data_IF_394736314573
#
_entry.id   IF_394736314573
#
_cell.length_a   1.000
_cell.length_b   1.000
_cell.length_c   1.000
_cell.angle_alpha   90.00
_cell.angle_beta   90.00
_cell.angle_gamma   90.00
#
_symmetry.space_group_name_H-M   'P 1'
#
loop_
_entity.id
_entity.type
_entity.pdbx_description
1 polymer ?
#
# COMPACT_ATOMS: atom_id res chain seq x y z
N UNK A 1 15.76 8.31 -14.18
CA UNK A 1 15.43 6.12 -14.25
C UNK A 1 16.18 5.78 -15.36
N UNK A 2 16.16 4.65 -15.08
CA UNK A 2 16.95 3.17 -15.98
C UNK A 2 15.89 2.45 -16.51
N UNK A 3 15.94 1.55 -17.94
CA UNK A 3 14.66 1.00 -18.35
C UNK A 3 14.92 -0.28 -17.70
N UNK A 4 16.05 -0.97 -16.85
CA UNK A 4 15.90 -2.02 -16.33
C UNK A 4 16.33 -1.44 -14.54
N UNK A 5 16.90 -2.78 -13.79
CA UNK A 5 17.23 -2.80 -12.49
C UNK A 5 17.65 -3.73 -12.35
N UNK A 6 18.93 -4.21 -11.57
CA UNK A 6 19.57 -5.58 -11.56
C UNK A 6 19.58 -4.81 -9.94
N UNK A 7 19.97 -6.43 -8.90
CA UNK A 7 20.29 -6.49 -7.32
C UNK A 7 18.89 -5.97 -6.35
N UNK A 8 17.97 -6.75 -7.15
CA UNK A 8 16.34 -6.78 -6.47
C UNK A 8 16.05 -8.02 -5.92
N UNK A 9 15.97 -7.92 -4.86
CA UNK A 9 14.83 -9.40 -3.85
C UNK A 9 13.71 -8.96 -4.03
N UNK A 10 12.78 -10.01 -5.08
CA UNK A 10 11.56 -10.74 -5.28
C UNK A 10 11.13 -11.76 -4.88
N UNK A 11 10.08 -11.20 -3.49
CA UNK A 11 9.58 -12.45 -2.86
C UNK A 11 7.74 -12.09 -3.86
N UNK A 12 7.35 -13.23 -3.93
CA UNK A 12 5.65 -13.53 -4.70
C UNK A 12 5.13 -14.47 -3.39
N UNK A 13 3.70 -13.52 -3.22
CA UNK A 13 2.57 -14.21 -3.00
C UNK A 13 1.65 -14.44 -3.56
N UNK A 14 1.10 -15.56 -3.34
CA UNK A 14 0.01 -16.33 -3.92
C UNK A 14 -1.36 -16.36 -3.27
N UNK A 15 -0.78 -16.25 -1.64
CA UNK A 15 -1.91 -16.67 -1.06
C UNK A 15 -1.65 -15.13 -0.58
N UNK A 16 -3.11 -14.58 -0.45
CA UNK A 16 -3.12 -12.97 -0.08
C UNK A 16 -3.21 -12.52 1.53
N UNK A 17 -3.08 -13.74 2.45
CA UNK A 17 -2.93 -13.31 4.09
C UNK A 17 -1.12 -13.56 4.13
N UNK A 18 -0.65 -14.17 2.71
CA UNK A 18 1.08 -13.60 3.23
C UNK A 18 1.13 -12.46 2.71
N UNK A 19 0.85 -11.66 1.99
CA UNK A 19 1.10 -10.44 1.38
C UNK A 19 0.69 -9.63 2.84
N UNK A 20 -0.56 -10.13 3.54
CA UNK A 20 -1.04 -8.83 4.58
C UNK A 20 -0.13 -8.87 5.37
N UNK A 21 0.42 -9.96 6.28
CA UNK A 21 1.45 -10.49 6.79
C UNK A 21 2.55 -9.78 6.64
N UNK A 22 3.25 -9.71 5.48
CA UNK A 22 4.71 -9.15 5.29
C UNK A 22 4.09 -7.74 4.92
N UNK A 23 3.37 -7.06 4.57
CA UNK A 23 2.95 -5.76 4.69
C UNK A 23 3.00 -4.89 6.29
N UNK A 24 1.92 -6.13 7.11
CA UNK A 24 2.10 -5.57 8.60
C UNK A 24 3.33 -5.49 9.07
N UNK A 25 4.12 -6.97 8.97
CA UNK A 25 5.61 -7.09 9.43
C UNK A 25 6.77 -5.48 9.31
N UNK A 26 6.52 -5.53 7.95
CA UNK A 26 7.57 -4.15 7.23
C UNK A 26 6.70 -2.82 7.96
N UNK A 27 5.73 -2.76 7.70
CA UNK A 27 5.34 -1.68 8.17
C UNK A 27 5.38 -1.57 9.81
N UNK A 28 5.14 -2.66 10.69
CA UNK A 28 5.25 -2.59 11.98
C UNK A 28 6.88 -2.14 12.28
N UNK A 29 7.92 -2.36 11.66
CA UNK A 29 9.35 -2.17 11.77
C UNK A 29 9.51 -0.63 11.11
N UNK A 30 9.00 0.19 10.55
CA UNK A 30 9.53 1.65 10.41
C UNK A 30 9.90 2.28 11.59
N UNK A 31 10.66 3.22 11.17
CA UNK A 31 11.48 4.14 12.58
C UNK A 31 11.35 5.41 12.10
N UNK A 32 12.05 6.58 12.95
CA UNK A 32 12.14 7.94 13.04
C UNK A 32 12.03 8.42 11.42
N UNK A 33 11.74 9.27 10.57
CA UNK A 33 11.60 10.18 9.15
C UNK A 33 11.57 8.51 7.56
N UNK A 34 11.06 7.32 8.35
CA UNK A 34 10.64 7.09 7.72
C UNK A 34 9.01 6.96 6.33
N UNK A 35 9.13 7.07 5.10
CA UNK A 35 7.99 7.32 4.44
C UNK A 35 7.48 6.12 3.86
N UNK A 36 5.68 5.98 4.18
CA UNK A 36 4.85 5.42 3.72
C UNK A 36 4.39 5.95 2.74
N UNK A 37 4.50 5.38 1.27
CA UNK A 37 3.33 5.99 0.35
C UNK A 37 2.73 4.54 -0.15
N UNK A 38 1.15 4.60 -0.09
CA UNK A 38 0.49 4.25 -0.35
C UNK A 38 -0.68 4.45 -1.62
N UNK A 39 -0.33 3.68 -2.85
CA UNK A 39 -1.82 3.97 -3.55
C UNK A 39 -2.62 2.91 -3.34
N UNK A 40 -3.84 3.19 -3.47
CA UNK A 40 -4.97 2.25 -3.25
C UNK A 40 -5.95 2.69 -4.37
N UNK A 41 -6.87 1.60 -4.95
CA UNK A 41 -8.18 1.18 -5.25
C UNK A 41 -9.60 1.56 -4.64
N UNK A 42 -9.00 0.85 -3.57
CA UNK A 42 -9.97 1.04 -1.73
C UNK A 42 -9.04 0.77 -0.55
N UNK A 43 -9.56 1.09 0.07
CA UNK A 43 -9.45 0.72 1.78
C UNK A 43 -10.38 0.94 2.46
N UNK A 44 -9.93 -0.29 3.64
CA UNK A 44 -10.86 -0.30 4.78
C UNK A 44 -10.44 -0.33 5.68
N UNK A 45 -11.25 0.08 6.90
CA UNK A 45 -10.88 -0.43 8.51
C UNK A 45 -10.91 -1.90 8.81
N UNK A 46 -9.87 -3.10 8.06
CA UNK A 46 -9.53 -3.72 8.35
C UNK A 46 -8.57 -4.43 9.31
N UNK A 47 -8.67 -5.30 10.18
CA UNK A 47 -7.50 -6.23 10.45
C UNK A 47 -6.46 -6.72 9.41
N UNK A 48 -5.33 -6.36 9.52
CA UNK A 48 -4.38 -6.50 8.55
C UNK A 48 -4.04 -8.33 8.78
N UNK A 49 -3.85 -8.68 10.25
CA UNK A 49 -3.84 -10.20 10.31
C UNK A 49 -5.05 -10.68 11.21
N UNK A 50 -6.26 -10.94 10.81
CA UNK A 50 -7.29 -11.38 11.14
C UNK A 50 -7.24 -12.76 12.20
N UNK A 51 -6.27 -13.33 11.50
CA UNK A 51 -6.42 -14.21 12.36
C UNK A 51 -5.39 -14.82 13.92
N UNK A 52 -4.35 -13.58 14.06
CA UNK A 52 -4.33 -13.13 15.12
C UNK A 52 -4.86 -12.24 15.99
N UNK A 53 -5.46 -11.34 15.65
CA UNK A 53 -6.35 -9.95 16.13
C UNK A 53 -7.30 -9.75 15.29
N UNK A 54 -8.37 -10.73 15.57
CA UNK A 54 -9.59 -10.61 14.63
C UNK A 54 -10.57 -9.55 14.80
N UNK A 55 -10.09 -8.34 15.57
CA UNK A 55 -11.09 -7.33 16.18
C UNK A 55 -9.67 -5.97 16.00
N UNK A 56 -9.15 -6.49 15.20
CA UNK A 56 -8.33 -5.29 14.30
C UNK A 56 -7.49 -4.30 15.43
N UNK A 57 -7.70 -4.58 16.81
CA UNK A 57 -7.24 -3.57 18.02
C UNK A 57 -5.71 -3.20 17.96
N UNK A 58 -4.83 -4.03 16.86
CA UNK A 58 -3.64 -3.31 16.93
C UNK A 58 -3.13 -3.71 15.32
N UNK A 59 -3.84 -4.72 14.95
CA UNK A 59 -3.67 -4.91 13.26
C UNK A 59 -4.50 -4.23 12.45
N UNK A 60 -5.41 -3.74 12.97
CA UNK A 60 -6.22 -2.73 12.08
C UNK A 60 -5.66 -1.98 11.01
N UNK A 61 -6.05 -1.28 10.35
CA UNK A 61 -5.68 -0.25 9.06
C UNK A 61 -5.47 0.28 9.83
N UNK A 62 -6.16 1.29 10.25
CA UNK A 62 -5.56 2.64 11.27
C UNK A 62 -4.70 2.81 12.31
N UNK A 63 -4.74 1.48 12.89
CA UNK A 63 -4.05 1.03 14.02
C UNK A 63 -2.59 0.89 14.03
N UNK A 64 -2.16 0.34 12.54
CA UNK A 64 -1.24 -0.11 11.73
C UNK A 64 -0.47 1.59 11.34
N UNK A 65 -1.22 2.08 10.88
CA UNK A 65 -0.63 3.53 10.26
C UNK A 65 -0.37 4.61 11.43
N UNK A 66 -0.96 4.57 12.51
CA UNK A 66 -0.84 5.47 14.14
C UNK A 66 0.50 4.87 14.09
N UNK A 67 1.05 3.89 14.47
CA UNK A 67 2.31 3.07 14.88
C UNK A 67 3.51 3.69 13.71
N UNK A 68 2.87 3.80 12.34
CA UNK A 68 4.05 4.27 11.98
C UNK A 68 4.55 6.15 11.69
N UNK A 69 3.64 6.51 12.29
CA UNK A 69 3.43 7.46 13.09
C UNK A 69 3.72 8.28 14.32
N UNK A 70 3.11 7.14 15.18
CA UNK A 70 3.93 7.21 16.49
C UNK A 70 6.06 7.19 16.39
N UNK A 71 6.32 6.14 15.97
CA UNK A 71 7.33 6.24 15.32
C UNK A 71 8.00 7.13 14.76
N UNK A 72 7.45 8.09 14.20
CA UNK A 72 8.03 9.53 13.51
C UNK A 72 8.03 9.32 12.20
N UNK A 73 7.30 8.37 11.53
CA UNK A 73 7.01 7.93 10.28
C UNK A 73 6.32 8.60 9.56
N UNK A 74 6.56 9.38 7.83
CA UNK A 74 5.19 10.04 7.48
C UNK A 74 4.44 8.87 6.64
N UNK A 75 3.09 8.71 6.34
CA UNK A 75 2.50 8.19 5.45
C UNK A 75 1.69 9.39 4.62
N UNK A 76 1.45 8.67 3.18
CA UNK A 76 1.28 9.23 2.09
C UNK A 76 0.16 8.70 1.67
N UNK A 77 -1.35 8.67 1.24
CA UNK A 77 -1.96 7.73 1.43
C UNK A 77 -2.67 8.48 -0.58
N UNK A 78 -2.86 7.81 -1.55
CA UNK A 78 -3.45 8.06 -2.84
C UNK A 78 -4.72 6.94 -2.79
N UNK A 79 -5.94 7.30 -2.46
CA UNK A 79 -6.61 6.45 -3.07
C UNK A 79 -8.03 6.85 -4.25
N UNK A 80 -8.48 6.24 -4.67
CA UNK A 80 -9.62 6.50 -6.34
C UNK A 80 -10.54 7.25 -5.21
N UNK A 81 -11.16 8.39 -5.69
CA UNK A 81 -12.28 8.79 -5.76
C UNK A 81 -13.17 8.31 -6.49
N UNK A 82 -14.46 7.75 -6.28
CA UNK A 82 -15.68 7.41 -7.18
C UNK A 82 -16.96 7.69 -6.66
N UNK A 83 -18.20 8.35 -7.08
CA UNK A 83 -19.44 8.42 -7.06
C UNK A 83 -20.05 6.90 -6.78
N UNK A 84 -19.52 5.91 -7.51
CA UNK A 84 -20.21 4.83 -7.40
C UNK A 84 -19.52 3.40 -6.74
N UNK A 85 -20.13 2.36 -6.40
CA UNK A 85 -19.77 1.23 -5.88
C UNK A 85 -19.77 1.25 -4.50
N UNK A 86 -19.88 -0.40 -3.95
CA UNK A 86 -20.65 -0.86 -2.45
C UNK A 86 -19.24 -0.67 -1.97
N UNK A 87 -17.79 -0.46 -2.11
CA UNK A 87 -16.84 -0.26 -1.34
C UNK A 87 -16.65 0.86 -1.09
N UNK A 88 -17.40 1.65 -1.55
CA UNK A 88 -17.26 3.34 -1.47
C UNK A 88 -16.98 4.01 -0.12
N UNK A 89 -18.20 3.36 0.41
CA UNK A 89 -18.23 3.62 2.43
C UNK A 89 -17.13 3.19 2.80
N UNK A 90 -16.49 2.47 2.73
CA UNK A 90 -15.56 1.74 3.71
C UNK A 90 -14.21 2.81 2.81
N UNK A 91 -13.90 3.09 2.21
CA UNK A 91 -12.88 3.70 1.78
C UNK A 91 -12.93 5.26 2.38
N UNK A 92 -14.36 5.79 2.18
CA UNK A 92 -14.34 7.55 2.79
C UNK A 92 -14.20 7.48 4.94
N UNK A 93 -14.44 5.70 5.19
CA UNK A 93 -14.26 5.93 6.56
C UNK A 93 -12.95 5.83 6.76
N UNK A 94 -11.99 5.00 5.79
CA UNK A 94 -10.95 4.57 6.17
C UNK A 94 -9.86 6.34 5.76
N UNK A 95 -10.11 6.97 4.87
CA UNK A 95 -9.62 8.07 4.53
C UNK A 95 -9.44 8.95 5.69
N UNK A 96 -10.99 8.96 6.43
CA UNK A 96 -11.39 9.66 7.43
C UNK A 96 -10.53 9.58 8.85
N UNK A 97 -10.71 8.12 8.80
CA UNK A 97 -9.20 7.60 9.88
C UNK A 97 -8.61 8.19 9.92
N UNK A 98 -7.11 7.77 8.97
CA UNK A 98 -5.81 8.08 8.53
C UNK A 98 -6.14 9.59 8.90
N UNK A 99 -6.53 10.62 8.11
CA UNK A 99 -6.53 11.85 8.28
C UNK A 99 -6.91 12.54 9.77
N UNK A 100 -7.78 11.44 10.67
CA UNK A 100 -7.62 11.97 12.28
C UNK A 100 -6.87 11.04 13.35
N UNK A 101 -5.32 10.69 12.76
CA UNK A 101 -4.26 10.56 13.11
C UNK A 101 -3.80 11.71 13.72
N UNK A 102 -3.35 11.79 15.13
CA UNK A 102 -2.71 12.75 15.46
C UNK A 102 -1.17 12.99 14.42
N UNK A 103 -0.44 14.45 14.81
CA UNK A 103 1.23 14.31 14.20
C UNK A 103 1.96 13.28 15.24
N UNK A 104 2.85 12.82 14.78
CA UNK A 104 4.06 12.13 16.03
C UNK A 104 4.29 13.35 16.84
N UNK A 105 4.56 13.10 17.70
CA UNK A 105 5.60 14.07 19.24
C UNK A 105 6.53 13.87 19.14
N UNK A 106 7.68 13.09 17.88
CA UNK A 106 8.95 13.14 18.01
C UNK A 106 9.32 13.95 16.85
N UNK A 107 8.83 14.08 15.79
CA UNK A 107 9.46 15.02 14.67
C UNK A 107 8.32 15.86 14.04
N UNK A 108 6.77 15.86 14.53
CA UNK A 108 5.81 16.41 13.60
C UNK A 108 5.28 15.25 12.23
N UNK A 109 5.96 14.27 12.26
CA UNK A 109 5.34 13.48 11.25
C UNK A 109 4.13 12.91 11.39
N UNK A 110 3.40 13.11 9.82
CA UNK A 110 2.21 12.80 9.91
C UNK A 110 1.44 12.39 8.32
N UNK A 111 0.10 11.66 8.92
CA UNK A 111 -0.60 10.56 8.11
C UNK A 111 -1.71 11.67 7.22
N UNK A 112 -1.67 11.02 5.97
CA UNK A 112 -2.30 11.94 5.23
C UNK A 112 -2.82 11.06 3.94
N UNK A 113 -4.32 10.91 4.06
CA UNK A 113 -5.16 10.20 2.82
C UNK A 113 -6.17 11.27 2.32
N UNK A 114 -5.39 11.48 0.77
CA UNK A 114 -6.65 12.33 0.06
C UNK A 114 -6.40 11.45 -1.05
N UNK A 115 -8.20 11.60 -1.55
CA UNK A 115 -8.54 10.97 -2.98
C UNK A 115 -8.33 11.66 -4.34
N UNK A 116 -7.86 11.15 -4.76
CA UNK A 116 -7.42 11.17 -6.28
C UNK A 116 -8.02 10.67 -7.45
N UNK A 117 -8.65 11.47 -8.32
CA UNK A 117 -9.76 11.68 -9.13
C UNK A 117 -9.07 12.11 -10.64
N UNK A 118 -7.61 12.18 -11.38
CA UNK A 118 -7.16 13.07 -12.16
C UNK A 118 -7.25 12.54 -13.53
N UNK A 119 -8.24 11.24 -13.72
CA UNK A 119 -8.21 10.70 -14.71
C UNK A 119 -10.20 10.46 -15.20
N UNK A 120 -10.22 10.20 -16.56
CA UNK A 120 -11.34 10.72 -17.23
C UNK A 120 -12.45 10.09 -16.32
N UNK A 121 -14.16 10.24 -15.93
CA UNK A 121 -14.86 9.91 -15.19
C UNK A 121 -15.37 8.37 -15.35
N UNK A 122 -14.63 8.05 -16.28
CA UNK A 122 -15.34 6.46 -16.74
C UNK A 122 -14.01 5.37 -16.45
N UNK A 123 -12.80 5.79 -15.85
CA UNK A 123 -11.94 4.90 -15.68
C UNK A 123 -11.64 5.03 -14.49
N UNK A 124 -10.16 4.38 -13.90
CA UNK A 124 -10.19 4.75 -12.44
C UNK A 124 -8.28 4.69 -11.93
N UNK A 125 -8.32 5.14 -10.91
CA UNK A 125 -7.00 5.37 -10.70
C UNK A 125 -6.57 3.55 -9.85
N UNK A 126 -6.23 2.52 -10.57
CA UNK A 126 -6.19 0.89 -10.14
C UNK A 126 -5.11 0.36 -9.76
N UNK A 127 -3.93 1.36 -8.98
CA UNK A 127 -3.23 0.54 -9.09
C UNK A 127 -3.24 0.21 -7.31
N UNK A 128 -2.35 -0.36 -7.42
CA UNK A 128 -2.57 -1.06 -5.69
C UNK A 128 -0.50 -1.30 -4.92
N UNK A 129 -0.56 -0.04 -4.83
CA UNK A 129 1.35 -0.33 -4.59
C UNK A 129 1.44 0.36 -3.00
N UNK A 130 2.42 -0.19 -2.72
CA UNK A 130 2.82 0.29 -1.17
C UNK A 130 4.34 0.38 -1.20
N UNK A 131 5.21 1.87 -0.86
CA UNK A 131 6.28 1.59 -0.53
C UNK A 131 6.80 1.70 0.95
N UNK A 132 7.82 1.66 1.30
CA UNK A 132 8.75 1.81 2.24
C UNK A 132 10.11 2.52 2.38
N UNK A 133 10.36 3.98 2.45
CA UNK A 133 11.59 4.20 1.87
C UNK A 133 12.41 5.06 3.21
N UNK A 134 13.26 5.12 3.74
CA UNK A 134 14.06 5.76 4.75
C UNK A 134 14.14 7.43 4.19
N UNK A 135 13.64 8.50 5.10
CA UNK A 135 13.89 9.82 4.42
C UNK A 135 15.28 10.32 3.22
N UNK A 136 16.30 9.61 3.41
CA UNK A 136 17.79 9.75 3.09
C UNK A 136 18.31 8.61 3.29
N UNK A 137 19.20 8.09 1.96
CA UNK A 137 19.96 6.86 2.21
C UNK A 137 20.75 7.36 0.84
N UNK A 138 22.24 7.64 0.89
CA UNK A 138 23.17 7.52 0.34
C UNK A 138 23.90 6.06 0.08
N UNK A 139 23.25 5.69 0.61
CA UNK A 139 24.22 3.95 0.89
C UNK A 139 23.29 2.37 0.44
N UNK A 140 24.28 2.10 -0.40
CA UNK A 140 24.26 1.05 -1.66
C UNK A 140 22.97 0.09 -1.18
N UNK A 141 23.31 -0.17 0.16
CA UNK A 141 22.73 -1.56 1.18
C UNK A 141 21.56 -1.07 1.54
N UNK A 142 20.90 0.29 1.46
CA UNK A 142 19.72 1.15 1.95
C UNK A 142 18.97 1.73 0.81
N UNK A 143 18.18 0.32 0.38
CA UNK A 143 16.99 0.55 -0.30
C UNK A 143 15.36 0.18 0.18
N UNK A 144 14.81 1.21 -0.98
CA UNK A 144 13.76 0.96 -0.38
C UNK A 144 12.71 -0.55 -0.72
N UNK A 145 11.36 -0.75 0.03
CA UNK A 145 11.22 -1.61 -0.25
C UNK A 145 9.53 -1.25 -0.71
N UNK A 146 9.03 -2.00 -2.12
CA UNK A 146 7.77 -1.81 -2.50
C UNK A 146 6.73 -3.01 -2.65
N UNK A 147 5.84 -3.08 -2.36
CA UNK A 147 4.49 -4.07 -2.83
C UNK A 147 4.03 -3.49 -3.90
N UNK A 148 3.67 -4.34 -5.25
CA UNK A 148 3.05 -4.29 -6.52
C UNK A 148 2.09 -5.51 -6.77
N UNK A 149 0.81 -5.35 -6.83
CA UNK A 149 0.02 -6.33 -7.26
C UNK A 149 -1.35 -6.15 -7.60
N UNK A 150 -2.27 -7.24 -7.21
CA UNK A 150 -3.66 -7.05 -7.36
C UNK A 150 -4.49 -6.89 -5.77
N UNK A 151 -3.86 -6.37 -4.56
CA UNK A 151 -4.01 -6.59 -3.74
C UNK A 151 -4.38 -5.44 -2.92
N UNK A 152 -5.61 -4.66 -2.85
CA UNK A 152 -6.01 -3.86 -1.64
C UNK A 152 -6.23 -3.89 -0.38
N UNK A 153 -5.24 -3.44 0.69
CA UNK A 153 -5.39 -3.01 2.05
C UNK A 153 -7.18 -3.08 2.32
N UNK A 154 -7.77 -4.12 1.87
CA UNK A 154 -9.72 -3.54 2.48
C UNK A 154 -10.38 -5.04 2.65
N UNK A 155 -11.72 -5.36 3.20
CA UNK A 155 -12.33 -5.99 2.93
C UNK A 155 -12.65 -6.84 1.86
N UNK A 156 -13.02 -8.58 2.09
CA UNK A 156 -12.64 -9.36 1.21
C UNK A 156 -11.31 -10.04 0.94
N UNK A 157 -10.34 -9.01 0.72
CA UNK A 157 -9.27 -9.33 0.14
C UNK A 157 -8.12 -10.54 0.80
N UNK A 158 -8.40 -10.60 2.13
CA UNK A 158 -7.69 -11.58 3.07
C UNK A 158 -8.21 -13.17 2.85
N UNK A 159 -7.57 -14.30 2.57
CA UNK A 159 -7.81 -15.18 2.82
C UNK A 159 -6.44 -16.06 2.39
N UNK A 160 -6.41 -17.77 2.63
CA UNK A 160 -5.38 -18.34 2.65
C UNK A 160 -5.41 -19.29 1.29
N UNK A 161 -4.39 -20.07 1.03
CA UNK A 161 -3.98 -20.69 0.03
C UNK A 161 -5.23 -21.84 -0.07
N UNK A 162 -6.05 -21.75 0.81
CA UNK A 162 -7.07 -23.31 0.88
C UNK A 162 -8.34 -22.58 0.99
N UNK A 163 -8.63 -21.66 1.16
CA UNK A 163 -9.71 -20.81 0.35
C UNK A 163 -11.19 -21.20 1.77
N UNK A 164 -10.75 -21.96 3.13
CA UNK A 164 -12.01 -22.04 4.06
C UNK A 164 -12.06 -21.26 5.19
N UNK A 165 -11.57 -20.51 5.11
CA UNK A 165 -11.54 -19.04 6.20
C UNK A 165 -12.77 -18.35 6.30
N UNK A 166 -13.64 -18.81 5.71
CA UNK A 166 -14.91 -17.89 6.10
C UNK A 166 -15.17 -17.74 7.53
N UNK A 167 -14.66 -18.67 8.45
CA UNK A 167 -15.44 -18.11 9.88
C UNK A 167 -14.19 -17.31 10.44
N UNK A 168 -12.82 -17.16 9.95
CA UNK A 168 -11.88 -16.12 10.85
C UNK A 168 -12.53 -14.39 9.68
N UNK A 169 -12.74 -15.11 8.48
CA UNK A 169 -13.35 -13.37 7.78
C UNK A 169 -14.45 -12.85 8.66
N UNK A 170 -15.51 -13.80 8.73
CA UNK A 170 -16.57 -13.50 9.34
C UNK A 170 -16.61 -12.97 10.68
N UNK A 171 -15.84 -13.65 11.32
CA UNK A 171 -15.50 -13.04 12.99
C UNK A 171 -14.80 -11.61 13.10
N UNK A 172 -14.00 -11.30 11.83
CA UNK A 172 -12.92 -10.38 11.69
C UNK A 172 -13.93 -9.21 11.15
N UNK A 173 -15.44 -9.41 10.64
CA UNK A 173 -15.99 -8.56 9.88
C UNK A 173 -15.38 -8.26 8.44
N UNK A 174 -14.47 -8.79 8.12
CA UNK A 174 -13.79 -8.43 6.81
C UNK A 174 -14.77 -9.53 5.21
N UNK A 175 -15.82 -9.85 5.86
CA UNK A 175 -16.63 -10.43 4.88
C UNK A 175 -17.26 -9.54 3.81
N UNK A 176 -17.92 -9.12 2.61
CA UNK A 176 -18.69 -8.52 2.35
C UNK A 176 -19.52 -8.84 1.29
N UNK A 177 -19.01 -9.00 -0.11
CA UNK A 177 -19.94 -9.84 -0.79
C UNK A 177 -18.89 -11.70 -1.08
N UNK A 178 -18.10 -11.70 -1.37
CA UNK A 178 -17.37 -12.75 -1.52
C UNK A 178 -16.56 -13.69 0.17
N UNK A 179 -16.45 -15.43 -0.11
CA UNK A 179 -16.22 -15.97 0.90
C UNK A 179 -15.04 -16.24 0.83
N UNK A 180 -14.02 -16.33 -0.23
CA UNK A 180 -12.98 -16.61 -0.47
C UNK A 180 -12.20 -15.32 -1.18
N UNK A 181 -10.71 -15.03 -1.68
CA UNK A 181 -10.23 -14.36 -3.03
C UNK A 181 -8.55 -14.82 -3.28
N UNK A 182 -8.66 -14.79 -4.40
CA UNK A 182 -7.91 -15.58 -5.04
C UNK A 182 -6.62 -14.72 -5.98
N UNK A 183 -5.55 -14.39 -5.54
CA UNK A 183 -4.94 -12.87 -6.41
C UNK A 183 -3.62 -12.83 -6.17
N UNK A 184 -2.52 -12.03 -7.12
CA UNK A 184 -1.22 -12.11 -6.64
C UNK A 184 -0.61 -10.91 -6.36
N UNK A 185 0.92 -11.02 -5.53
CA UNK A 185 1.25 -9.74 -5.40
C UNK A 185 2.51 -10.08 -5.28
N UNK A 186 3.59 -8.60 -5.54
CA UNK A 186 5.13 -9.00 -5.35
C UNK A 186 5.86 -8.01 -4.15
N UNK A 187 6.50 -7.97 -3.42
CA UNK A 187 7.59 -7.53 -2.61
C UNK A 187 8.38 -7.40 -3.20
N UNK A 188 9.16 -6.50 -3.32
CA UNK A 188 10.34 -6.03 -4.27
C UNK A 188 11.35 -5.29 -3.50
N UNK A 189 12.74 -5.70 -2.43
CA UNK A 189 13.61 -4.50 -2.16
C UNK A 189 14.34 -4.62 -3.08
N UNK A 190 14.97 -3.46 -3.16
CA UNK A 190 16.03 -3.21 -4.48
C UNK A 190 15.95 -1.81 -5.34
N UNK A 191 16.64 -1.45 -5.76
CA UNK A 191 16.32 -0.23 -6.89
C UNK A 191 15.41 0.12 -7.41
N UNK A 192 14.29 -1.17 -8.26
CA UNK A 192 13.16 -1.36 -8.50
C UNK A 192 12.19 -0.49 -7.85
N UNK A 193 12.23 -0.47 -6.44
CA UNK A 193 11.27 -0.15 -5.52
C UNK A 193 11.34 1.20 -5.63
N UNK A 194 12.47 1.97 -5.98
CA UNK A 194 11.94 3.53 -6.36
C UNK A 194 11.66 3.45 -7.55
N UNK A 195 11.22 2.85 -8.62
CA UNK A 195 10.14 3.42 -9.58
C UNK A 195 9.05 3.66 -9.26
N UNK A 196 8.97 2.57 -8.43
CA UNK A 196 7.00 2.73 -7.53
C UNK A 196 7.21 4.15 -7.20
N UNK A 197 8.12 4.04 -6.03
CA UNK A 197 8.17 5.12 -5.17
C UNK A 197 8.04 6.66 -6.05
N UNK A 198 8.30 6.80 -7.36
CA UNK A 198 8.67 7.87 -8.13
C UNK A 198 7.32 8.05 -8.80
N UNK A 199 7.15 7.06 -8.94
CA UNK A 199 5.59 6.91 -9.63
C UNK A 199 4.53 7.59 -8.58
N UNK A 200 4.70 7.39 -7.28
CA UNK A 200 3.80 7.70 -6.14
C UNK A 200 3.59 9.01 -6.13
N UNK A 201 5.02 9.99 -6.14
CA UNK A 201 5.59 11.10 -5.69
C UNK A 201 5.69 11.98 -7.02
N UNK A 202 5.21 11.23 -7.87
CA UNK A 202 5.42 12.32 -9.28
C UNK A 202 3.10 12.13 -9.63
N UNK A 203 2.90 11.64 -9.12
CA UNK A 203 1.61 11.57 -8.55
C UNK A 203 0.49 12.77 -7.81
N UNK A 204 1.72 12.06 -6.54
CA UNK A 204 1.53 13.12 -5.34
C UNK A 204 1.72 14.59 -5.58
N UNK A 205 2.73 15.17 -6.16
CA UNK A 205 3.68 16.42 -6.71
C UNK A 205 3.05 16.66 -7.43
N UNK A 206 1.74 16.15 -8.12
CA UNK A 206 1.11 16.93 -9.51
C UNK A 206 0.43 18.49 -9.44
N UNK A 207 1.12 19.27 -10.12
CA UNK A 207 0.47 20.51 -10.57
C UNK A 207 -0.95 20.36 -10.45
N UNK A 208 -1.35 19.44 -11.03
CA UNK A 208 -2.93 19.50 -11.29
C UNK A 208 -3.35 18.96 -9.83
N UNK A 209 -4.66 19.72 -9.09
CA UNK A 209 -4.84 19.17 -7.11
C UNK A 209 -5.59 18.06 -7.79
N UNK A 210 -6.00 17.24 -7.29
CA UNK A 210 -7.06 15.74 -7.61
C UNK A 210 -8.67 16.50 -6.77
N UNK A 211 -9.29 15.96 -7.09
CA UNK A 211 -10.67 15.86 -6.85
C UNK A 211 -11.25 17.63 -7.29
N UNK A 212 -10.84 18.63 -7.93
CA UNK A 212 -11.50 19.64 -8.80
C UNK A 212 -12.83 19.78 -9.44
N UNK A 213 -13.53 18.63 -9.85
CA UNK A 213 -14.18 18.83 -10.79
C UNK A 213 -16.19 18.37 -10.26
N UNK A 214 -17.01 18.21 -11.11
CA UNK A 214 -18.29 18.39 -10.61
C UNK A 214 -18.81 16.79 -10.06
N UNK A 215 -17.92 15.94 -9.91
CA UNK A 215 -18.37 14.77 -9.94
C UNK A 215 -18.16 14.95 -8.03
N UNK A 216 -17.20 15.62 -7.11
CA UNK A 216 -16.71 15.65 -6.04
C UNK A 216 -18.23 16.82 -5.08
N UNK A 217 -18.55 17.04 -6.02
CA UNK A 217 -20.05 17.98 -4.67
C UNK A 217 -21.26 17.25 -4.95
N UNK A 218 -20.95 15.77 -5.81
CA UNK A 218 -22.07 14.56 -5.17
C UNK A 218 -21.28 13.00 -4.11
N UNK A 219 -20.16 13.84 -3.95
CA UNK A 219 -18.96 12.73 -3.28
C UNK A 219 -18.85 13.47 -1.49
N UNK A 220 -19.30 14.38 -1.20
CA UNK A 220 -19.44 14.94 0.30
C UNK A 220 -18.37 14.90 0.95
N UNK A 221 -17.03 14.84 0.07
CA UNK A 221 -15.92 15.57 1.04
C UNK A 221 -15.26 16.13 0.41
N UNK A 222 -13.74 16.86 1.27
CA UNK A 222 -12.98 17.76 0.78
C UNK A 222 -11.34 17.60 1.10
N UNK A 223 -10.99 17.09 0.11
CA UNK A 223 -9.16 16.69 0.20
C UNK A 223 -8.56 18.02 1.31
N UNK A 224 -8.02 17.56 2.31
CA UNK A 224 -7.10 18.32 3.32
C UNK A 224 -6.17 18.94 2.18
N UNK A 225 -5.70 20.19 2.75
CA UNK A 225 -4.45 21.08 2.43
C UNK A 225 -3.42 19.35 2.56
N UNK A 226 -2.20 19.88 1.01
CA UNK A 226 -1.20 19.17 1.31
C UNK A 226 0.02 19.73 0.36
N UNK A 227 0.94 19.13 1.28
CA UNK A 227 2.43 19.91 0.27
C UNK A 227 3.33 18.86 -0.55
N UNK A 228 3.72 19.10 -1.61
CA UNK A 228 4.89 18.25 -2.24
C UNK A 228 5.82 17.14 -1.29
N UNK A 229 5.68 16.05 -1.71
CA UNK A 229 6.71 15.38 -1.10
C UNK A 229 8.23 15.22 -1.36
N UNK A 230 9.04 15.37 -0.62
CA UNK A 230 10.72 14.81 -1.74
C UNK A 230 10.81 14.07 -2.43
N UNK A 231 11.45 14.17 -3.87
CA UNK A 231 11.82 13.43 -4.10
C UNK A 231 13.04 12.02 -3.52
N UNK A 232 12.66 10.88 -4.24
CA UNK A 232 14.16 9.56 -3.23
C UNK A 232 15.60 9.98 -3.62
N UNK A 233 16.12 10.75 -2.69
CA UNK A 233 17.39 10.43 -3.02
C UNK A 233 18.34 9.03 -2.36
N UNK A 234 18.43 8.05 -3.52
CA UNK A 234 18.63 6.80 -3.05
C UNK A 234 19.95 6.53 -4.81
N UNK A 235 20.91 6.40 -4.15
CA UNK A 235 22.10 6.11 -5.15
C UNK A 235 21.37 4.48 -5.84
N UNK A 236 21.50 4.88 -7.15
CA UNK A 236 21.91 3.75 -8.44
C UNK A 236 22.70 2.66 -8.14
N UNK A 237 22.73 1.46 -8.50
CA UNK A 237 23.25 0.50 -8.73
C UNK A 237 23.74 0.58 -9.66
N UNK A 238 25.51 0.82 -10.06
CA UNK A 238 26.30 0.13 -11.06
C UNK A 238 26.52 -0.74 -11.62
N UNK A 239 25.75 -1.77 -11.26
CA UNK A 239 26.04 -3.10 -10.90
C UNK A 239 25.16 -3.75 -12.25
N UNK A 240 26.16 -4.00 -13.73
CA UNK A 240 25.05 -4.81 -15.03
C UNK A 240 24.91 -5.92 -14.42
N UNK A 241 23.84 -6.55 -14.12
CA UNK A 241 23.43 -8.20 -14.58
C UNK A 241 23.60 -9.08 -15.59
N UNK A 242 24.07 -10.12 -15.94
CA UNK A 242 23.94 -10.68 -17.46
C UNK A 242 22.42 -10.92 -17.08
N UNK A 243 21.82 -11.04 -18.21
CA UNK A 243 20.76 -12.08 -18.47
C UNK A 243 20.96 -13.55 -17.93
N UNK A 244 20.28 -13.92 -16.64
CA UNK A 244 20.42 -15.58 -16.42
C UNK A 244 19.28 -15.87 -17.02
N UNK A 245 19.07 -17.18 -17.63
CA UNK A 245 18.51 -18.50 -17.90
C UNK A 245 17.54 -18.61 -16.75
N UNK A 246 17.06 -17.93 -15.80
CA UNK A 246 16.27 -18.45 -14.82
C UNK A 246 14.74 -18.90 -15.32
N UNK A 247 15.02 -20.44 -15.47
CA UNK A 247 13.87 -21.22 -15.97
C UNK A 247 13.13 -21.34 -14.29
N UNK A 248 11.72 -20.88 -14.33
CA UNK A 248 10.82 -20.87 -12.79
C UNK A 248 10.59 -22.15 -13.20
N UNK A 249 11.66 -22.90 -12.04
CA UNK A 249 11.15 -24.40 -11.32
C UNK A 249 10.49 -24.11 -10.21
N UNK A 250 8.87 -24.08 -10.46
CA UNK A 250 8.60 -24.26 -9.32
C UNK A 250 8.63 -26.01 -8.63
N UNK A 251 8.83 -26.12 -7.57
CA UNK A 251 9.00 -27.38 -7.02
C UNK A 251 7.50 -28.23 -6.61
N UNK A 252 6.44 -27.70 -6.65
CA UNK A 252 5.84 -28.25 -6.23
C UNK A 252 4.46 -28.68 -7.15
N UNK A 253 4.73 -28.92 -8.53
CA UNK A 253 3.74 -29.41 -9.13
C UNK A 253 4.33 -30.59 -9.31
N UNK A 254 4.57 -31.89 -8.87
CA UNK A 254 4.62 -32.88 -9.00
C UNK A 254 3.84 -34.32 -7.96
N UNK A 255 2.91 -34.73 -7.72
CA UNK A 255 2.37 -36.09 -7.24
C UNK A 255 1.41 -35.55 -6.18
N UNK A 256 0.46 -35.35 -6.63
CA UNK A 256 -0.93 -36.44 -6.11
C UNK A 256 -2.14 -35.67 -6.73
#
# INVERSE_FOLDING_TARGET
LSVYTTGNAVTSYTATNEFYNAIYDDLSTTKEGDRVMLATWLSALAPLKPDVDTTGSKTGFKEVFTGVVERGGNVDILGWASIAGGYMPYNFKARNAINSIPPSPINGARALYIFDDHINLIASHHQKTLVIAANTSAGRHYQPVAYVGGIDLVIDRWDTMYHNNTAIRDAGNITYINKGWVDGHLRIHGPAAKYVANNFVARWNSDYLPCRGLDDELLDFENPSYEDIPSLDYGSSNTTASPGSTLCTCPSCLML
#
